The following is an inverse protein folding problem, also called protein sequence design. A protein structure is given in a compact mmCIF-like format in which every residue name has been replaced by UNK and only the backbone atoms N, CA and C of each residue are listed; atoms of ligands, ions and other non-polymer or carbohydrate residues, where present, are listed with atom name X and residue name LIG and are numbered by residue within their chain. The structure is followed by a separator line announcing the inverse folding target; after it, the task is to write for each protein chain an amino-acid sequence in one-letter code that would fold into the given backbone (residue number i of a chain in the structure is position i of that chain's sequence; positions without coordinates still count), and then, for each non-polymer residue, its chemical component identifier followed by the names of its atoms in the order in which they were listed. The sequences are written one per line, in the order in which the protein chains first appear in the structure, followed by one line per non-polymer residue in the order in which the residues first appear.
data_IF_524592861402
#
_entry.id   IF_524592861402
#
_cell.length_a   1.000
_cell.length_b   1.000
_cell.length_c   1.000
_cell.angle_alpha   90.00
_cell.angle_beta   90.00
_cell.angle_gamma   90.00
#
_symmetry.space_group_name_H-M   'P 1'
#
loop_
_entity.id
_entity.type
_entity.pdbx_description
1 polymer ?
#
# COMPACT_ATOMS: atom_id res chain seq x y z
N UNK A 1 3.29 -1.04 -33.40
CA UNK A 1 3.91 -2.15 -32.59
C UNK A 1 4.88 -2.47 -31.69
N UNK A 2 4.73 -2.45 -30.20
CA UNK A 2 5.47 -2.58 -29.56
C UNK A 2 5.06 -3.80 -29.12
N UNK A 3 6.19 -4.73 -29.01
CA UNK A 3 6.20 -5.98 -28.55
C UNK A 3 6.03 -5.63 -26.86
N UNK A 4 5.39 -6.00 -25.89
CA UNK A 4 5.03 -6.09 -24.95
C UNK A 4 5.94 -7.35 -24.53
N UNK A 5 7.21 -6.77 -23.54
CA UNK A 5 8.37 -7.79 -22.72
C UNK A 5 7.50 -8.57 -21.79
N UNK A 6 7.50 -9.61 -21.88
CA UNK A 6 7.32 -10.94 -20.81
C UNK A 6 7.45 -10.24 -19.63
N UNK A 7 7.09 -10.09 -18.62
CA UNK A 7 7.99 -10.23 -17.12
C UNK A 7 8.82 -11.50 -17.08
N UNK A 8 10.20 -10.64 -16.49
CA UNK A 8 11.40 -11.58 -16.45
C UNK A 8 10.82 -12.13 -15.06
N UNK A 9 10.99 -13.17 -14.67
CA UNK A 9 10.92 -13.85 -13.26
C UNK A 9 12.35 -13.48 -13.13
N UNK A 10 12.28 -12.61 -11.93
CA UNK A 10 13.43 -12.06 -11.55
C UNK A 10 14.15 -13.47 -10.79
N UNK A 11 15.34 -13.48 -10.68
CA UNK A 11 16.45 -14.91 -10.45
C UNK A 11 16.55 -14.54 -8.51
N UNK A 12 16.01 -13.34 -8.11
CA UNK A 12 16.36 -13.06 -6.61
C UNK A 12 15.31 -13.85 -5.64
N UNK A 13 16.74 -14.08 -4.85
CA UNK A 13 16.25 -14.79 -3.66
C UNK A 13 15.21 -14.66 -2.95
N UNK A 14 13.86 -15.01 -2.62
CA UNK A 14 12.68 -14.68 -1.70
C UNK A 14 12.70 -14.74 -0.20
N UNK A 15 12.31 -13.56 0.10
CA UNK A 15 12.39 -13.69 1.40
C UNK A 15 11.11 -13.77 1.76
N UNK A 16 10.32 -14.66 3.23
CA UNK A 16 9.26 -14.44 3.48
C UNK A 16 8.89 -13.21 3.71
N UNK A 17 9.77 -12.51 4.83
CA UNK A 17 9.73 -11.16 5.68
C UNK A 17 9.17 -9.94 4.32
N UNK A 18 10.54 -10.13 3.22
CA UNK A 18 10.36 -8.92 2.46
C UNK A 18 9.35 -9.03 0.99
N UNK A 19 8.93 -10.36 1.21
CA UNK A 19 8.12 -10.97 -0.15
C UNK A 19 6.75 -11.39 -0.29
N UNK A 20 6.81 -12.28 0.91
CA UNK A 20 5.84 -13.33 1.46
C UNK A 20 4.87 -12.45 2.30
N UNK A 21 4.84 -11.74 3.03
CA UNK A 21 4.20 -10.98 4.06
C UNK A 21 3.42 -9.86 3.86
N UNK A 22 4.17 -8.92 2.57
CA UNK A 22 4.00 -7.91 2.06
C UNK A 22 2.53 -8.16 0.99
N UNK A 23 2.64 -9.46 0.51
CA UNK A 23 1.44 -10.28 -0.14
C UNK A 23 0.23 -10.63 1.00
N UNK A 24 0.53 -10.80 1.82
CA UNK A 24 -0.69 -11.30 2.36
C UNK A 24 -0.82 -10.38 2.93
N UNK A 25 -0.32 -9.07 3.90
CA UNK A 25 -1.01 -8.09 4.10
C UNK A 25 -1.81 -7.06 2.88
N UNK A 26 -1.24 -7.27 2.03
CA UNK A 26 -2.12 -6.45 0.96
C UNK A 26 -3.44 -7.35 0.46
N UNK A 27 -3.63 -8.20 0.44
CA UNK A 27 -4.89 -9.39 0.53
C UNK A 27 -5.47 -9.06 1.59
N UNK A 28 -5.02 -8.63 2.75
CA UNK A 28 -6.01 -8.88 4.04
C UNK A 28 -6.12 -9.76 4.85
N UNK A 29 -4.76 -10.46 4.31
CA UNK A 29 -4.89 -12.10 4.92
C UNK A 29 -4.49 -11.93 6.17
N UNK A 30 -3.70 -11.37 6.86
CA UNK A 30 -3.64 -10.84 8.14
C UNK A 30 -4.04 -9.37 9.03
N UNK A 31 -5.23 -9.28 8.34
CA UNK A 31 -5.92 -8.01 9.30
C UNK A 31 -6.88 -9.00 10.29
N UNK A 32 -7.30 -8.26 11.10
CA UNK A 32 -7.76 -8.35 12.54
C UNK A 32 -9.17 -8.84 12.10
N UNK A 33 -9.38 -8.85 11.20
CA UNK A 33 -10.71 -9.38 10.99
C UNK A 33 -10.73 -10.78 9.98
N UNK A 34 -9.67 -11.36 9.89
CA UNK A 34 -9.22 -12.14 9.08
C UNK A 34 -8.21 -13.33 9.87
N UNK A 35 -7.43 -13.69 9.36
CA UNK A 35 -6.27 -14.78 10.65
C UNK A 35 -5.56 -13.93 11.42
N UNK A 36 -5.05 -12.61 11.37
CA UNK A 36 -5.36 -11.60 12.76
C UNK A 36 -6.26 -11.67 13.60
N UNK A 37 -7.17 -12.26 13.43
CA UNK A 37 -8.37 -12.22 14.43
C UNK A 37 -7.64 -12.55 16.02
N UNK A 38 -8.19 -11.46 16.73
CA UNK A 38 -7.51 -12.45 18.11
C UNK A 38 -8.75 -13.04 18.62
N UNK A 39 -7.46 -14.04 19.43
CA UNK A 39 -7.98 -15.38 20.04
C UNK A 39 -7.72 -16.83 19.43
N UNK A 40 -6.46 -16.47 18.66
CA UNK A 40 -6.09 -17.79 17.67
C UNK A 40 -6.61 -17.74 16.59
N UNK A 41 -7.03 -16.67 14.98
CA UNK A 41 -6.71 -16.41 13.81
C UNK A 41 -8.20 -17.46 13.59
N UNK A 42 -8.45 -17.61 12.62
CA UNK A 42 -9.91 -18.32 12.26
C UNK A 42 -9.71 -19.88 11.26
N UNK A 43 -10.19 -20.76 12.39
CA UNK A 43 -10.33 -22.14 11.83
C UNK A 43 -9.23 -23.13 12.42
N UNK A 44 -7.65 -22.40 13.12
CA UNK A 44 -6.87 -22.94 13.27
C UNK A 44 -5.83 -22.78 12.77
N UNK A 45 -5.79 -21.55 11.56
CA UNK A 45 -4.85 -20.41 11.22
C UNK A 45 -4.77 -19.18 11.19
N UNK A 46 -3.67 -18.74 12.21
CA UNK A 46 -3.25 -17.79 12.64
C UNK A 46 -2.44 -17.58 12.08
N UNK A 47 -2.16 -15.54 11.92
CA UNK A 47 -1.35 -14.68 11.56
C UNK A 47 -1.08 -13.81 12.14
N UNK A 48 0.01 -13.31 12.53
CA UNK A 48 0.12 -11.99 13.48
C UNK A 48 -0.78 -10.38 12.87
N UNK A 49 -0.84 -9.55 13.55
CA UNK A 49 -1.55 -8.53 12.63
C UNK A 49 -0.43 -7.67 11.90
N UNK A 50 -1.07 -7.75 10.50
CA UNK A 50 0.05 -6.75 9.50
C UNK A 50 1.02 -7.61 9.38
N UNK A 51 1.78 -8.80 9.81
CA UNK A 51 2.96 -9.49 9.54
C UNK A 51 3.54 -8.93 10.43
N UNK A 52 3.37 -8.62 11.93
CA UNK A 52 4.74 -7.76 13.24
C UNK A 52 5.13 -9.33 13.47
N UNK A 53 4.76 -10.44 13.60
CA UNK A 53 5.47 -11.83 14.29
C UNK A 53 5.83 -12.69 13.10
N UNK A 54 7.08 -12.11 11.58
CA UNK A 54 7.23 -12.97 11.11
C UNK A 54 7.74 -14.43 11.26
N UNK A 55 8.11 -14.81 12.25
CA UNK A 55 8.35 -16.21 12.71
C UNK A 55 7.70 -16.66 13.06
N UNK A 56 6.38 -16.52 13.85
CA UNK A 56 5.39 -17.03 14.37
C UNK A 56 4.29 -17.26 12.90
N UNK A 57 4.33 -15.92 12.24
CA UNK A 57 3.22 -16.35 10.84
C UNK A 57 3.57 -17.42 10.26
N UNK A 58 5.67 -17.65 9.77
CA UNK A 58 5.78 -18.39 9.08
C UNK A 58 5.39 -19.86 9.61
N UNK A 59 5.80 -19.80 11.39
CA UNK A 59 5.55 -21.62 11.58
C UNK A 59 3.86 -21.47 11.52
N UNK A 60 3.56 -20.91 11.60
CA UNK A 60 1.88 -20.97 11.49
C UNK A 60 1.45 -21.43 10.17
N UNK A 61 2.27 -20.74 9.38
CA UNK A 61 1.70 -21.28 7.71
C UNK A 61 2.89 -22.71 7.02
N UNK A 62 4.23 -23.05 7.70
CA UNK A 62 4.50 -23.98 7.34
C UNK A 62 4.78 -25.26 7.99
N UNK A 63 4.79 -24.93 9.49
CA UNK A 63 5.10 -25.78 10.16
C UNK A 63 3.50 -27.10 11.08
N UNK A 64 2.76 -25.46 11.86
CA UNK A 64 1.82 -25.74 12.63
C UNK A 64 0.69 -26.67 11.29
N UNK A 65 -0.16 -27.86 11.79
CA UNK A 65 -0.80 -28.82 11.27
C UNK A 65 -0.21 -29.74 10.58
N UNK A 66 1.24 -29.95 10.67
CA UNK A 66 2.40 -31.00 10.21
C UNK A 66 1.97 -30.23 8.80
N UNK A 67 2.30 -28.75 8.64
CA UNK A 67 2.34 -29.01 6.96
C UNK A 67 1.33 -28.97 6.34
N UNK A 68 0.29 -29.13 6.43
CA UNK A 68 -0.71 -29.55 5.96
C UNK A 68 -0.92 -27.97 4.76
N UNK A 69 -0.39 -26.96 5.33
CA UNK A 69 -1.31 -25.58 4.19
C UNK A 69 -0.49 -25.90 3.02
N UNK A 70 0.68 -26.26 3.04
CA UNK A 70 1.80 -26.23 1.48
C UNK A 70 2.07 -27.54 1.70
N UNK A 71 1.90 -27.91 0.04
CA UNK A 71 2.34 -29.04 -0.27
C UNK A 71 3.08 -28.59 -1.46
N UNK A 72 4.76 -28.71 -1.73
CA UNK A 72 6.01 -28.35 -2.08
C UNK A 72 5.56 -29.36 -4.06
N UNK A 73 5.45 -30.60 -3.38
CA UNK A 73 5.58 -31.53 -4.69
C UNK A 73 4.28 -30.85 -5.79
N UNK A 74 3.63 -30.88 -5.41
CA UNK A 74 2.59 -29.84 -6.39
C UNK A 74 2.03 -28.60 -5.66
N UNK A 75 2.62 -27.65 -5.84
CA UNK A 75 2.98 -26.12 -5.15
C UNK A 75 1.02 -25.62 -5.59
N UNK A 76 0.33 -25.71 -6.70
CA UNK A 76 -1.45 -25.66 -6.94
C UNK A 76 -2.28 -26.04 -6.11
N UNK A 77 -1.78 -27.33 -5.77
CA UNK A 77 -2.80 -28.08 -4.51
C UNK A 77 -2.58 -27.85 -3.29
N UNK A 78 -1.62 -26.68 -2.70
CA UNK A 78 -1.18 -26.54 -1.32
C UNK A 78 -3.13 -25.81 -1.30
N UNK A 79 -3.12 -26.19 -0.10
CA UNK A 79 -4.20 -25.41 0.81
C UNK A 79 -4.35 -23.97 0.69
N UNK A 80 -3.29 -23.27 0.84
CA UNK A 80 -2.67 -22.01 1.02
C UNK A 80 -3.53 -21.25 -0.16
N UNK A 81 -2.94 -21.37 -1.62
CA UNK A 81 -3.06 -20.97 -3.04
C UNK A 81 -4.79 -21.72 -3.76
N UNK A 82 -4.98 -22.85 -2.86
CA UNK A 82 -6.09 -23.28 -3.23
C UNK A 82 -7.31 -22.03 -2.53
N UNK A 83 -7.41 -21.84 -1.10
CA UNK A 83 -7.88 -20.54 -0.73
C UNK A 83 -8.04 -19.72 -0.97
N UNK A 84 -6.87 -18.59 -1.41
CA UNK A 84 -6.36 -17.71 -1.69
C UNK A 84 -7.33 -17.50 -2.82
N UNK A 85 -6.94 -18.45 -4.01
CA UNK A 85 -7.99 -18.35 -5.40
C UNK A 85 -9.13 -18.69 -5.75
N UNK A 86 -9.68 -19.19 -4.75
CA UNK A 86 -10.65 -19.42 -4.51
C UNK A 86 -11.45 -20.83 -5.04
N UNK A 87 -10.43 -21.47 -5.81
CA UNK A 87 -10.70 -23.16 -6.17
C UNK A 87 -10.92 -23.50 -4.88
N UNK A 88 -10.87 -23.37 -3.36
CA UNK A 88 -11.73 -23.76 -2.34
C UNK A 88 -12.72 -22.84 -1.35
N UNK A 89 -13.59 -22.98 -1.43
CA UNK A 89 -14.56 -22.41 -0.65
C UNK A 89 -13.71 -21.46 0.75
N UNK A 90 -13.52 -20.12 0.74
CA UNK A 90 -13.05 -19.09 1.75
C UNK A 90 -13.78 -18.22 2.01
N UNK A 91 -14.20 -17.96 3.40
CA UNK A 91 -14.83 -16.98 4.00
C UNK A 91 -14.61 -15.61 3.53
N UNK A 92 -13.32 -15.10 3.53
CA UNK A 92 -12.67 -13.89 3.01
C UNK A 92 -12.71 -13.90 1.39
N UNK A 93 -13.46 -15.22 0.47
CA UNK A 93 -13.86 -15.04 -1.13
C UNK A 93 -12.54 -15.17 -1.80
N UNK A 94 -12.27 -14.47 -2.95
CA UNK A 94 -10.95 -14.53 -3.98
C UNK A 94 -9.92 -13.23 -3.79
N UNK A 95 -8.86 -13.89 -2.78
CA UNK A 95 -8.01 -12.53 -2.14
C UNK A 95 -6.88 -12.63 -3.50
N UNK A 96 -6.41 -13.01 -3.71
CA UNK A 96 -4.89 -13.70 -4.71
C UNK A 96 -5.96 -14.90 -5.97
N UNK A 97 -6.34 -13.83 -7.16
CA UNK A 97 -6.41 -14.69 -8.40
C UNK A 97 -5.37 -15.36 -8.89
N UNK A 98 -5.40 -16.08 -9.63
CA UNK A 98 -4.31 -16.91 -10.13
C UNK A 98 -2.87 -16.55 -11.37
N UNK A 99 -4.27 -15.33 -11.80
CA UNK A 99 -3.28 -14.91 -12.54
C UNK A 99 -2.72 -13.32 -11.99
N UNK A 100 -2.78 -12.87 -10.75
CA UNK A 100 -2.42 -12.01 -9.59
C UNK A 100 -0.33 -12.27 -9.35
N UNK A 101 0.34 -11.39 -9.46
CA UNK A 101 1.33 -11.52 -8.97
C UNK A 101 1.82 -11.92 -8.06
N UNK A 102 1.03 -11.62 -6.78
CA UNK A 102 0.98 -11.94 -5.28
C UNK A 102 0.60 -13.38 -5.39
N UNK A 103 -0.38 -14.13 -6.24
CA UNK A 103 -0.62 -15.62 -6.25
C UNK A 103 0.79 -15.96 -7.09
N UNK A 104 1.37 -15.93 -7.94
CA UNK A 104 2.99 -16.01 -8.49
C UNK A 104 3.56 -16.27 -7.52
N UNK A 105 3.96 -14.93 -6.42
CA UNK A 105 4.90 -14.86 -6.00
C UNK A 105 4.80 -16.12 -5.01
N UNK A 106 3.93 -16.14 -4.33
CA UNK A 106 3.41 -17.22 -3.12
C UNK A 106 3.64 -18.61 -3.78
N UNK A 107 3.25 -19.13 -4.84
CA UNK A 107 3.89 -20.11 -5.20
C UNK A 107 5.02 -20.47 -5.97
N UNK A 108 5.94 -19.38 -6.28
CA UNK A 108 7.23 -19.36 -6.54
C UNK A 108 8.38 -19.75 -4.96
N UNK A 109 7.54 -19.03 -3.97
CA UNK A 109 8.69 -19.34 -2.74
C UNK A 109 7.61 -20.60 -2.01
N UNK A 110 6.30 -21.19 -2.64
CA UNK A 110 6.22 -22.63 -2.41
C UNK A 110 7.45 -23.40 -2.97
N UNK A 111 7.62 -23.55 -3.93
CA UNK A 111 8.11 -24.27 -5.55
C UNK A 111 10.07 -24.19 -5.01
N UNK A 112 10.46 -22.88 -4.12
CA UNK A 112 11.75 -22.98 -3.64
C UNK A 112 12.03 -23.84 -2.63
N UNK A 113 11.04 -24.44 -2.04
CA UNK A 113 11.55 -25.17 -0.42
C UNK A 113 10.36 -24.38 0.36
N UNK A 114 10.41 -22.82 0.36
CA UNK A 114 9.48 -21.83 1.38
C UNK A 114 10.80 -21.37 2.35
N UNK A 115 11.39 -21.11 1.60
CA UNK A 115 12.75 -20.28 2.21
C UNK A 115 12.31 -18.95 3.56
N UNK A 116 12.69 -19.29 4.27
CA UNK A 116 12.65 -17.99 5.16
C UNK A 116 13.10 -16.35 4.61
N UNK A 117 14.51 -16.86 4.14
CA UNK A 117 15.09 -15.56 3.72
C UNK A 117 16.50 -15.00 4.78
N UNK A 118 17.02 -14.47 4.03
CA UNK A 118 17.97 -13.49 5.22
C UNK A 118 17.15 -12.40 5.89
N UNK A 119 17.39 -12.54 7.03
CA UNK A 119 16.66 -11.75 7.95
C UNK A 119 17.79 -10.37 8.43
N UNK A 120 18.81 -10.17 7.64
CA UNK A 120 19.12 -9.27 8.21
C UNK A 120 18.87 -7.93 7.20
N UNK A 121 18.55 -8.20 5.93
CA UNK A 121 17.98 -7.55 5.09
C UNK A 121 16.35 -6.68 5.52
N UNK A 122 16.69 -6.03 6.63
CA UNK A 122 15.23 -5.40 7.36
C UNK A 122 15.39 -3.56 7.06
N UNK A 123 13.47 -3.76 6.58
CA UNK A 123 13.27 -2.25 6.13
C UNK A 123 13.28 -1.29 6.95
N UNK A 124 14.48 -0.32 6.31
CA UNK A 124 14.86 1.12 7.18
C UNK A 124 13.45 1.83 6.96
N UNK A 125 13.12 2.08 5.45
CA UNK A 125 12.60 3.24 5.31
C UNK A 125 11.14 3.18 4.26
N UNK A 126 10.10 4.17 4.33
CA UNK A 126 9.60 4.14 3.05
C UNK A 126 9.31 5.17 2.46
N UNK A 127 9.56 5.38 0.78
CA UNK A 127 9.47 6.58 0.43
C UNK A 127 7.98 6.15 -0.41
N UNK A 128 7.74 7.66 -1.11
CA UNK A 128 6.79 7.79 -2.01
C UNK A 128 7.42 9.12 -3.35
N UNK A 129 7.04 8.61 -4.73
CA UNK A 129 7.64 9.19 -5.55
C UNK A 129 6.53 9.61 -6.67
N UNK A 130 6.44 10.86 -6.98
CA UNK A 130 6.52 11.93 -6.32
C UNK A 130 6.21 12.53 -4.70
N UNK A 131 6.84 13.02 -3.71
CA UNK A 131 6.06 13.19 -2.36
C UNK A 131 5.14 14.37 -2.89
N UNK A 132 4.83 15.06 -3.72
CA UNK A 132 3.99 16.19 -3.98
C UNK A 132 3.46 16.22 -5.39
N UNK A 133 2.36 16.72 -6.07
CA UNK A 133 2.11 17.35 -6.57
C UNK A 133 0.80 17.83 -6.92
N UNK A 134 0.94 18.47 -7.86
CA UNK A 134 -0.06 19.38 -8.33
C UNK A 134 -1.30 18.82 -9.12
N UNK A 135 -2.40 17.92 -8.89
CA UNK A 135 -3.37 17.44 -10.22
C UNK A 135 -4.59 18.10 -10.52
N UNK A 136 -4.59 18.59 -11.69
CA UNK A 136 -5.63 18.94 -11.94
C UNK A 136 -7.19 18.42 -11.80
N UNK A 137 -7.66 19.05 -11.59
CA UNK A 137 -9.47 17.98 -12.07
C UNK A 137 -9.62 17.27 -13.00
N UNK A 138 -10.06 15.80 -12.49
CA UNK A 138 -10.20 14.70 -13.84
C UNK A 138 -8.63 14.02 -14.07
N UNK A 139 -7.63 14.82 -13.98
CA UNK A 139 -6.29 13.82 -14.38
C UNK A 139 -5.68 13.36 -13.14
N UNK A 140 -5.08 12.21 -13.52
CA UNK A 140 -4.20 11.14 -13.15
C UNK A 140 -2.59 11.29 -12.65
N UNK A 141 -2.32 10.98 -11.35
CA UNK A 141 -0.77 10.69 -11.26
C UNK A 141 -0.48 9.31 -10.60
N UNK A 142 0.55 8.51 -11.11
CA UNK A 142 0.77 7.24 -11.07
C UNK A 142 2.05 7.32 -9.93
N UNK A 143 2.07 6.97 -8.66
CA UNK A 143 2.82 6.55 -7.41
C UNK A 143 3.86 5.95 -7.84
N UNK A 144 5.13 5.91 -7.51
CA UNK A 144 6.17 4.75 -7.12
C UNK A 144 6.39 4.68 -5.52
N UNK A 145 6.08 3.64 -4.80
CA UNK A 145 6.71 3.15 -3.61
C UNK A 145 7.56 2.90 -3.68
N UNK A 146 9.16 3.35 -2.98
CA UNK A 146 10.06 2.90 -3.02
C UNK A 146 10.69 2.42 -1.12
N UNK A 147 10.74 0.87 -1.34
CA UNK A 147 11.60 0.24 0.09
C UNK A 147 12.91 0.55 -0.35
N UNK A 148 13.59 1.38 1.31
CA UNK A 148 15.49 1.32 1.32
C UNK A 148 15.49 0.54 2.64
N UNK A 149 16.65 -0.60 2.29
CA UNK A 149 17.07 -1.51 3.25
C UNK A 149 17.98 -1.12 4.06
N UNK A 150 18.04 -1.75 5.23
CA UNK A 150 19.53 -1.85 6.21
C UNK A 150 20.58 -1.99 5.64
N UNK A 151 20.60 -2.93 4.51
CA UNK A 151 22.03 -3.22 3.67
C UNK A 151 22.37 -2.16 2.54
N UNK A 152 21.62 -1.33 2.63
CA UNK A 152 21.42 -0.46 1.25
C UNK A 152 21.20 -0.52 0.42
N UNK A 153 20.42 -1.71 -0.26
CA UNK A 153 19.48 -2.03 -1.31
C UNK A 153 18.35 -1.13 -1.40
N UNK A 154 17.70 -0.87 -2.79
CA UNK A 154 16.06 -0.39 -2.66
C UNK A 154 15.54 -1.32 -3.60
N UNK A 155 14.36 -1.56 -3.19
CA UNK A 155 13.43 -1.80 -4.01
C UNK A 155 11.57 -1.43 -4.76
N UNK A 156 11.69 -1.61 -5.63
CA UNK A 156 9.96 -0.74 -5.95
C UNK A 156 9.05 -1.44 -5.65
N UNK A 157 8.33 -1.29 -4.04
CA UNK A 157 7.09 -2.01 -4.32
C UNK A 157 6.21 -1.60 -4.28
N UNK A 158 5.91 -0.98 -5.33
CA UNK A 158 4.27 -0.38 -5.80
C UNK A 158 3.31 -0.85 -5.20
N UNK A 159 3.19 -2.74 -6.24
CA UNK A 159 2.70 -3.34 -6.33
C UNK A 159 2.40 -4.22 -4.79
N UNK A 160 3.44 -4.32 -3.94
CA UNK A 160 3.02 -4.87 -2.58
C UNK A 160 2.81 -3.76 -1.88
N UNK A 161 2.85 -2.23 -1.95
CA UNK A 161 2.49 -0.95 -0.76
C UNK A 161 1.01 -1.09 -1.33
N UNK A 162 -0.02 -0.58 0.36
CA UNK A 162 -1.25 -0.09 0.60
C UNK A 162 -1.17 1.10 0.29
N UNK A 163 -2.28 1.37 -0.46
CA UNK A 163 -2.93 2.80 -0.86
C UNK A 163 -3.78 3.29 -0.57
N UNK A 164 -4.01 4.37 0.51
CA UNK A 164 -5.18 5.32 1.06
C UNK A 164 -5.33 6.57 0.73
N UNK A 165 -6.37 7.17 -0.02
CA UNK A 165 -7.00 8.58 0.02
C UNK A 165 -7.65 8.91 1.65
N UNK A 166 -7.20 10.16 1.84
CA UNK A 166 -7.79 10.50 3.34
C UNK A 166 -9.41 10.88 3.61
N UNK A 167 -9.06 11.61 1.92
CA UNK A 167 -10.63 12.07 1.21
C UNK A 167 -10.94 11.15 -0.33
N UNK A 168 -11.49 10.33 -0.62
CA UNK A 168 -11.94 10.10 -1.64
C UNK A 168 -12.95 10.34 -2.58
N UNK A 169 -13.37 12.05 -1.57
CA UNK A 169 -14.64 12.80 -2.49
C UNK A 169 -13.99 13.53 -3.24
N UNK A 170 -12.39 14.10 -2.38
CA UNK A 170 -11.53 14.85 -3.37
C UNK A 170 -10.29 14.13 -4.30
N UNK A 171 -9.69 12.65 -3.79
CA UNK A 171 -8.84 11.82 -4.35
C UNK A 171 -9.14 10.77 -5.03
N UNK A 172 -9.00 9.83 -5.23
CA UNK A 172 -9.08 8.52 -5.12
C UNK A 172 -7.87 7.37 -5.61
N UNK A 173 -7.83 6.64 -5.03
CA UNK A 173 -6.32 6.05 -5.38
C UNK A 173 -6.55 4.32 -5.57
N UNK A 174 -6.28 3.57 -7.02
CA UNK A 174 -5.73 1.89 -7.31
C UNK A 174 -4.53 1.81 -5.77
N UNK A 175 -4.78 0.16 -6.32
CA UNK A 175 -3.82 -0.76 -5.58
C UNK A 175 -2.25 -0.48 -5.94
N UNK A 176 -2.52 -0.19 -7.27
CA UNK A 176 -1.06 0.01 -8.18
C UNK A 176 -0.87 1.66 -7.71
N UNK A 177 -1.33 2.01 -6.78
CA UNK A 177 -0.85 3.68 -6.63
C UNK A 177 -1.42 4.98 -7.66
N UNK A 178 -2.01 4.81 -8.81
CA UNK A 178 -2.61 5.44 -9.54
C UNK A 178 -3.52 6.32 -8.90
N UNK A 179 -3.40 7.45 -8.44
CA UNK A 179 -4.06 8.76 -7.85
C UNK A 179 -5.28 8.64 -9.19
N UNK A 180 -6.05 9.51 -8.75
CA UNK A 180 -6.85 10.21 -9.87
C UNK A 180 -7.90 11.28 -8.97
N UNK A 181 -7.40 12.69 -9.23
CA UNK A 181 -8.11 13.67 -8.61
C UNK A 181 -9.50 14.11 -9.09
N UNK A 182 -10.59 13.92 -8.47
CA UNK A 182 -11.76 14.61 -8.41
C UNK A 182 -12.20 16.03 -9.04
N UNK A 183 -13.29 16.41 -8.76
CA UNK A 183 -13.60 18.19 -8.90
C UNK A 183 -13.38 18.92 -7.80
N UNK A 184 -13.56 18.20 -6.71
CA UNK A 184 -13.37 19.36 -5.85
C UNK A 184 -11.66 19.64 -5.17
N UNK A 185 -12.10 21.02 -5.66
CA UNK A 185 -10.10 21.46 -5.12
C UNK A 185 -9.99 21.40 -3.60
N UNK A 186 -8.37 21.53 -3.16
CA UNK A 186 -8.04 21.56 -2.02
C UNK A 186 -6.75 20.61 -1.83
N UNK A 187 -6.53 20.45 -0.42
CA UNK A 187 -5.21 19.32 -0.61
C UNK A 187 -5.81 18.11 -0.17
N UNK A 188 -5.46 16.90 -0.26
CA UNK A 188 -5.49 15.91 -0.47
C UNK A 188 -4.32 14.60 -0.09
N UNK A 189 -4.07 13.98 0.97
CA UNK A 189 -3.40 12.97 1.24
C UNK A 189 -3.89 11.63 1.14
N UNK A 190 -2.42 10.66 0.15
CA UNK A 190 -2.53 9.67 -0.10
C UNK A 190 -1.49 9.13 1.09
N UNK A 191 -2.07 8.01 1.91
CA UNK A 191 -0.85 7.24 2.61
C UNK A 191 -0.74 5.97 1.70
N UNK A 192 0.90 5.62 1.96
CA UNK A 192 1.58 4.44 1.74
C UNK A 192 1.74 3.94 2.79
N UNK A 193 1.54 2.44 2.74
CA UNK A 193 2.14 1.84 3.92
C UNK A 193 2.11 0.16 3.45
N UNK A 194 4.10 0.09 3.91
CA UNK A 194 4.51 -1.32 3.61
C UNK A 194 5.46 -1.69 4.59
N UNK A 195 5.16 -2.73 5.64
CA UNK A 195 5.91 -3.61 6.26
C UNK A 195 6.49 -2.80 7.38
N UNK A 196 4.79 -1.99 8.17
CA UNK A 196 4.87 -1.17 9.14
C UNK A 196 5.28 0.37 9.08
N UNK A 197 5.97 0.77 7.97
CA UNK A 197 6.36 1.60 7.42
C UNK A 197 4.95 2.96 6.64
N UNK A 198 5.40 3.81 6.93
CA UNK A 198 4.60 4.81 6.56
C UNK A 198 5.04 6.29 5.43
N UNK A 199 4.43 6.41 4.27
CA UNK A 199 4.76 7.82 3.16
C UNK A 199 3.62 8.17 3.01
N UNK A 200 3.55 9.54 2.71
CA UNK A 200 2.52 10.38 2.14
C UNK A 200 2.93 11.27 1.25
N UNK A 201 2.22 10.99 0.14
CA UNK A 201 2.23 11.63 -1.14
C UNK A 201 1.11 12.71 -1.05
N UNK A 202 1.46 14.05 -1.15
CA UNK A 202 0.64 15.42 -1.23
C UNK A 202 0.28 15.55 -2.55
N UNK A 203 -1.15 15.71 -2.95
CA UNK A 203 -1.89 16.88 -3.89
C UNK A 203 -1.93 17.79 -3.57
N UNK A 204 -2.28 18.70 -4.49
CA UNK A 204 -3.15 19.86 -4.68
C UNK A 204 -3.83 19.80 -5.71
N UNK A 205 -5.38 20.31 -5.85
CA UNK A 205 -6.25 20.39 -6.67
C UNK A 205 -6.65 21.41 -6.84
N UNK A 206 -6.41 22.41 -7.82
CA UNK A 206 -6.42 23.78 -7.83
C UNK A 206 -8.16 24.31 -7.98
N UNK A 207 -8.79 25.00 -8.08
CA UNK A 207 -9.80 25.63 -8.50
C UNK A 207 -9.50 26.21 -9.56
N UNK A 208 -8.44 26.87 -9.78
CA UNK A 208 -8.02 27.58 -11.02
C UNK A 208 -8.82 28.78 -11.18
N UNK A 209 -8.58 29.38 -10.12
CA UNK A 209 -9.01 31.11 -9.98
C UNK A 209 -8.12 31.80 -9.60
N UNK A 210 -7.70 32.63 -10.32
CA UNK A 210 -5.95 33.90 -9.91
C UNK A 210 -6.85 34.40 -8.61
N UNK A 211 -5.50 34.38 -7.46
CA UNK A 211 -5.58 34.49 -6.04
C UNK A 211 -5.06 35.86 -5.74
N UNK A 212 -5.74 36.99 -6.02
CA UNK A 212 -5.25 38.20 -5.03
C UNK A 212 -4.95 38.05 -2.96
N UNK A 213 -3.98 37.79 -2.79
CA UNK A 213 -3.65 37.63 -1.08
C UNK A 213 -3.67 38.86 -0.84
N UNK A 214 -4.05 38.84 0.86
CA UNK A 214 -3.96 40.08 1.40
C UNK A 214 -2.96 40.43 2.08
N UNK A 215 -2.29 41.43 2.60
CA UNK A 215 -1.31 42.07 3.41
C UNK A 215 -1.00 40.87 4.51
N UNK A 216 0.19 39.92 4.24
CA UNK A 216 0.41 39.21 5.69
C UNK A 216 0.59 40.00 6.92
N UNK A 217 -0.15 39.66 7.69
CA UNK A 217 0.40 39.97 9.41
C UNK A 217 1.11 39.41 10.52
N UNK A 218 0.92 38.42 9.99
CA UNK A 218 2.34 37.42 10.75
C UNK A 218 2.54 35.86 10.23
N UNK A 219 3.20 35.01 10.52
CA UNK A 219 4.00 33.93 9.61
C UNK A 219 2.80 32.80 9.00
N UNK A 220 1.35 33.11 10.22
CA UNK A 220 0.64 31.93 10.15
C UNK A 220 0.26 32.63 8.42
N UNK A 221 -0.47 34.02 8.58
CA UNK A 221 -0.93 34.62 7.28
C UNK A 221 0.08 33.89 6.05
N UNK A 222 1.63 34.06 6.08
CA UNK A 222 2.30 33.49 5.31
C UNK A 222 1.81 32.34 4.77
N UNK A 223 1.96 31.57 5.87
CA UNK A 223 1.53 30.15 4.95
C UNK A 223 0.26 29.86 4.83
N UNK A 224 -0.92 30.17 5.00
CA UNK A 224 -2.14 30.31 4.47
C UNK A 224 -2.29 30.82 3.37
N UNK A 225 -1.86 31.83 2.86
CA UNK A 225 -2.09 32.56 1.85
C UNK A 225 -0.84 31.37 0.30
N UNK A 226 0.19 31.25 1.15
CA UNK A 226 1.15 30.34 0.07
C UNK A 226 0.11 29.12 -0.05
N UNK A 227 -0.55 28.62 0.74
CA UNK A 227 -1.51 27.61 0.04
C UNK A 227 -3.04 27.92 -0.45
N UNK A 228 -3.49 28.65 0.07
CA UNK A 228 -4.03 29.29 -0.98
C UNK A 228 -4.23 29.69 -2.46
N UNK A 229 -2.72 30.68 -2.65
CA UNK A 229 -2.48 30.45 -3.98
C UNK A 229 -1.79 29.09 -4.59
N UNK A 230 -1.09 28.06 -3.74
CA UNK A 230 -1.32 26.96 -4.54
C UNK A 230 -2.45 26.44 -5.02
N UNK A 231 -3.49 26.45 -4.32
CA UNK A 231 -4.88 25.58 -4.73
C UNK A 231 -5.86 26.38 -5.27
N UNK A 232 -5.34 27.97 -5.98
CA UNK A 232 -6.22 28.64 -6.47
C UNK A 232 -7.37 29.49 -5.93
N UNK A 233 -7.13 29.37 -4.57
CA UNK A 233 -8.91 29.19 -3.65
C UNK A 233 -8.36 31.23 -3.57
N UNK A 234 -9.35 31.82 -3.22
CA UNK A 234 -9.06 33.33 -2.90
C UNK A 234 -9.09 33.22 -1.67
N UNK A 235 -8.77 33.92 -0.53
CA UNK A 235 -8.50 34.67 0.34
C UNK A 235 -9.82 34.82 1.00
N UNK A 236 -10.48 34.56 2.38
CA UNK A 236 -11.81 35.47 2.26
C UNK A 236 -11.75 36.87 2.67
N UNK A 237 -12.17 38.16 2.83
CA UNK A 237 -12.44 39.35 3.25
C UNK A 237 -11.88 39.48 4.47
N UNK A 238 -11.96 40.23 5.04
CA UNK A 238 -11.50 40.46 6.43
C UNK A 238 -12.93 40.65 7.37
N UNK A 239 -13.67 39.75 7.97
CA UNK A 239 -14.85 39.86 8.72
C UNK A 239 -14.69 41.30 9.74
N UNK A 240 -16.18 41.50 9.52
CA UNK A 240 -16.10 42.20 10.31
C UNK A 240 -16.62 42.08 12.47
N UNK A 241 -16.17 42.93 13.30
CA UNK A 241 -16.55 42.32 14.57
C UNK A 241 -17.48 41.84 15.01
N UNK A 242 -18.86 41.76 14.80
CA UNK A 242 -20.08 41.74 14.86
C UNK A 242 -20.15 39.85 14.82
N UNK A 243 -18.98 39.80 13.41
CA UNK A 243 -19.41 38.78 12.79
C UNK A 243 -17.92 37.42 13.41
N UNK A 244 -17.24 38.07 14.19
CA UNK A 244 -15.86 37.83 14.77
C UNK A 244 -16.42 37.04 16.11
N UNK A 245 -17.44 37.74 16.64
CA UNK A 245 -17.93 37.75 17.61
C UNK A 245 -19.24 36.56 18.29
#
# INVERSE_FOLDING_TARGET
MGVGRASEVSNEPISFVNDIVPVLTKAGCNSGVCHAKAGGGQNGFELSLLGFEPLEDYDHMVLEGRGRRLFPAAPDQSLLLRKVSGRTPHGGGILLPRESKGYHLLRRWIVDGTPFGDTSVELRSLEVQPPQDQIQPGASRQLKAIAHYEDGSTRIVTELALFESNDRGMATVTGDGLVTASDLPGRVGVMVRYQGRVSVFNAAIPLGTDTETPKSNNFIDDHVFANLSQIGIPASEVCDDSTFL
#
